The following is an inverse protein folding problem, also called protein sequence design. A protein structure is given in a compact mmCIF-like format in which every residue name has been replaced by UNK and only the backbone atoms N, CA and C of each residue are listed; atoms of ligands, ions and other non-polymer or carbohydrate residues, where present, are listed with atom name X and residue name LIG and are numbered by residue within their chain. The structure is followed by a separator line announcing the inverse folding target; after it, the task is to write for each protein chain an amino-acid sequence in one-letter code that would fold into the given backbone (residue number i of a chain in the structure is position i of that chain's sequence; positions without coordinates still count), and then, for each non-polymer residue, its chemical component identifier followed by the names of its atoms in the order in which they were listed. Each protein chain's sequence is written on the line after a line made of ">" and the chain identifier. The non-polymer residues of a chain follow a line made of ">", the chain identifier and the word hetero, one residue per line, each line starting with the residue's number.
data_IF_433122508138
#
_entry.id   IF_433122508138
#
_cell.length_a   1.000
_cell.length_b   1.000
_cell.length_c   1.000
_cell.angle_alpha   90.00
_cell.angle_beta   90.00
_cell.angle_gamma   90.00
#
_symmetry.space_group_name_H-M   'P 1'
#
loop_
_entity.id
_entity.type
_entity.pdbx_description
1 polymer ?
#
# COMPACT_ATOMS: atom_id res chain seq x y z
N UNK A 1 -25.56 -12.10 -4.27
CA UNK A 1 -26.30 -13.73 -3.77
C UNK A 1 -26.24 -14.22 -2.35
N UNK A 2 -25.67 -14.13 -1.14
CA UNK A 2 -26.07 -13.85 -0.16
C UNK A 2 -26.83 -13.23 0.62
N UNK A 3 -26.73 -12.13 -0.03
CA UNK A 3 -27.87 -10.93 0.82
C UNK A 3 -29.19 -11.06 0.36
N UNK A 4 -29.37 -11.88 -1.20
CA UNK A 4 -30.56 -11.94 -1.78
C UNK A 4 -31.33 -12.83 -0.99
N UNK A 5 -30.60 -13.74 -0.06
CA UNK A 5 -31.44 -14.68 0.61
C UNK A 5 -31.45 -14.57 2.31
N UNK A 6 -31.04 -13.01 2.15
CA UNK A 6 -31.72 -12.69 3.79
C UNK A 6 -30.32 -12.77 4.90
N UNK A 7 -28.81 -12.92 3.87
CA UNK A 7 -27.52 -13.27 5.09
C UNK A 7 -26.84 -11.98 4.83
N UNK A 8 -26.36 -11.36 6.07
CA UNK A 8 -25.79 -10.03 6.15
C UNK A 8 -24.26 -10.28 5.85
N UNK A 9 -23.99 -9.30 5.20
CA UNK A 9 -22.51 -9.64 4.38
C UNK A 9 -21.62 -8.62 4.85
N UNK A 10 -20.23 -9.06 5.51
CA UNK A 10 -19.66 -7.79 5.77
C UNK A 10 -18.25 -8.23 4.91
N UNK A 11 -17.78 -7.29 4.19
CA UNK A 11 -16.01 -7.67 3.20
C UNK A 11 -15.16 -7.00 4.35
N UNK A 12 -13.89 -7.86 4.51
CA UNK A 12 -12.84 -7.17 5.06
C UNK A 12 -11.81 -7.47 4.39
N UNK A 13 -10.82 -6.42 5.12
CA UNK A 13 -9.55 -6.46 3.78
C UNK A 13 -9.30 -5.60 2.66
N UNK A 14 -10.21 -6.82 1.60
CA UNK A 14 -10.26 -5.77 0.46
C UNK A 14 -11.58 -6.06 0.01
N UNK A 15 -12.14 -5.12 -0.42
CA UNK A 15 -13.53 -4.43 -0.52
C UNK A 15 -13.46 -4.98 -1.96
N UNK A 16 -14.73 -4.90 -2.32
CA UNK A 16 -15.75 -4.81 -3.18
C UNK A 16 -17.26 -3.57 -3.45
N UNK A 17 -16.75 -2.88 -3.80
CA UNK A 17 -17.54 -1.85 -3.23
C UNK A 17 -18.94 -1.51 -4.25
N UNK A 18 -18.60 -1.97 -5.14
CA UNK A 18 -20.03 -2.18 -5.98
C UNK A 18 -21.21 -3.44 -5.56
N UNK A 19 -20.86 -4.20 -4.40
CA UNK A 19 -21.74 -5.67 -3.83
C UNK A 19 -22.87 -4.80 -3.07
N UNK A 20 -23.40 -5.40 -2.79
CA UNK A 20 -24.74 -4.98 -2.10
C UNK A 20 -24.33 -5.51 -0.57
N UNK A 21 -22.86 -5.78 0.42
CA UNK A 21 -22.95 -6.23 0.95
C UNK A 21 -22.84 -4.23 2.00
N UNK A 22 -22.97 -4.70 3.49
CA UNK A 22 -23.49 -3.90 4.37
C UNK A 22 -22.37 -2.98 4.96
N UNK A 23 -21.25 -3.63 5.28
CA UNK A 23 -20.30 -2.09 5.15
C UNK A 23 -18.85 -3.17 5.17
N UNK A 24 -18.18 -2.18 5.01
CA UNK A 24 -16.53 -2.44 4.52
C UNK A 24 -15.29 -2.36 6.29
N UNK A 25 -14.66 -3.69 6.53
CA UNK A 25 -13.79 -3.16 7.59
C UNK A 25 -12.00 -3.47 6.73
N UNK A 26 -11.79 -2.18 6.51
CA UNK A 26 -10.08 -2.54 6.25
C UNK A 26 -9.47 -1.21 6.26
N UNK A 27 -8.24 -1.22 5.65
CA UNK A 27 -7.65 -0.39 5.37
C UNK A 27 -8.31 0.83 4.44
N UNK A 28 -8.14 2.14 4.84
CA UNK A 28 -8.26 3.34 4.25
C UNK A 28 -7.18 3.13 2.95
N UNK A 29 -7.23 2.91 2.07
CA UNK A 29 -6.02 2.88 1.01
C UNK A 29 -5.43 4.32 0.37
N UNK A 30 -6.72 5.12 0.51
CA UNK A 30 -6.30 6.57 0.11
C UNK A 30 -5.29 7.05 1.39
N UNK A 31 -5.39 7.31 2.14
CA UNK A 31 -4.82 7.65 3.32
C UNK A 31 -3.63 6.68 3.65
N UNK A 32 -3.27 5.40 3.20
CA UNK A 32 -2.44 5.00 3.05
C UNK A 32 -1.81 5.60 2.12
N UNK A 33 -1.83 5.87 1.18
CA UNK A 33 -1.17 7.19 -0.11
C UNK A 33 -0.74 7.71 -0.01
N UNK A 34 -1.35 8.66 0.91
CA UNK A 34 -0.92 10.14 1.73
C UNK A 34 0.39 9.44 2.73
N UNK A 35 0.20 8.49 3.31
CA UNK A 35 0.89 8.37 4.52
C UNK A 35 2.49 7.64 4.10
N UNK A 36 2.59 7.09 2.45
CA UNK A 36 3.57 6.44 2.02
C UNK A 36 4.51 8.02 1.15
N UNK A 37 3.46 8.80 1.19
CA UNK A 37 3.66 9.98 0.04
C UNK A 37 4.27 10.78 1.30
N UNK A 38 4.00 10.84 2.38
CA UNK A 38 4.56 12.08 3.23
C UNK A 38 5.94 10.87 3.88
N UNK A 39 6.50 9.68 3.96
CA UNK A 39 7.32 9.23 4.14
C UNK A 39 8.27 9.31 2.99
N UNK A 40 7.90 9.04 2.06
CA UNK A 40 9.05 9.36 1.10
C UNK A 40 9.53 10.90 0.74
N UNK A 41 8.54 11.80 1.13
CA UNK A 41 9.42 12.83 1.16
C UNK A 41 10.46 13.27 2.13
N UNK A 42 9.70 12.97 3.54
CA UNK A 42 10.81 13.05 4.79
C UNK A 42 11.97 12.06 4.35
N UNK A 43 12.04 11.24 3.59
CA UNK A 43 12.90 10.63 3.50
C UNK A 43 14.13 10.99 2.55
N UNK A 44 13.32 11.20 1.29
CA UNK A 44 14.49 12.18 0.20
C UNK A 44 14.71 13.40 0.54
N UNK A 45 13.79 13.98 1.59
CA UNK A 45 14.27 15.61 1.58
C UNK A 45 13.55 16.66 0.43
N UNK A 46 12.37 15.88 -0.29
CA UNK A 46 11.78 16.40 -0.76
C UNK A 46 12.62 16.68 -2.52
N UNK A 47 13.26 16.10 -3.06
CA UNK A 47 13.45 16.45 -3.84
C UNK A 47 14.36 14.46 -4.60
N UNK A 48 14.11 15.09 -6.03
CA UNK A 48 14.91 13.99 -7.13
C UNK A 48 13.13 13.04 -7.61
N UNK A 49 13.38 11.98 -7.90
CA UNK A 49 12.25 11.35 -8.27
C UNK A 49 12.08 10.01 -7.68
N UNK A 50 10.72 9.92 -7.26
CA UNK A 50 9.86 9.32 -6.39
C UNK A 50 9.05 7.74 -7.51
N UNK A 51 9.73 6.66 -7.33
CA UNK A 51 9.14 5.51 -7.59
C UNK A 51 7.93 4.96 -6.69
N UNK A 52 7.10 4.07 -7.36
CA UNK A 52 5.90 3.51 -6.80
C UNK A 52 5.93 2.01 -7.68
N UNK A 53 6.04 0.77 -6.45
CA UNK A 53 6.26 -0.43 -6.90
C UNK A 53 5.48 -0.97 -6.32
N UNK A 54 4.46 -1.44 -6.47
CA UNK A 54 2.97 -2.05 -6.62
C UNK A 54 2.06 -3.44 -7.23
N UNK A 55 1.11 -3.98 -6.88
CA UNK A 55 -0.01 -4.56 -7.59
C UNK A 55 -0.87 -3.49 -8.52
N UNK A 56 -0.61 -3.61 -9.96
CA UNK A 56 -1.84 -2.58 -10.59
C UNK A 56 -3.07 -3.07 -11.40
N UNK A 57 -4.08 -2.44 -11.16
CA UNK A 57 -5.28 -2.87 -11.28
C UNK A 57 -5.98 -3.55 -10.27
N UNK A 58 -5.60 -3.52 -9.16
CA UNK A 58 -6.35 -3.57 -8.31
C UNK A 58 -7.37 -2.68 -7.30
N UNK A 59 -8.46 -2.23 -7.36
CA UNK A 59 -8.70 -1.17 -7.03
C UNK A 59 -8.29 -0.25 -5.74
N UNK A 60 -8.35 -0.69 -4.68
CA UNK A 60 -7.63 -0.20 -3.59
C UNK A 60 -6.53 0.18 -3.62
N UNK A 61 -5.06 -0.67 -4.59
CA UNK A 61 -4.11 0.04 -5.07
C UNK A 61 -4.11 0.90 -6.06
N UNK A 62 -4.60 1.29 -6.66
CA UNK A 62 -4.86 2.61 -7.36
C UNK A 62 -5.24 3.60 -6.84
N UNK A 63 -6.30 3.16 -5.84
CA UNK A 63 -6.62 4.99 -4.60
C UNK A 63 -5.38 5.09 -4.06
N UNK A 64 -4.67 3.73 -3.95
CA UNK A 64 -3.30 4.80 -2.50
C UNK A 64 -2.69 5.00 -3.90
N UNK A 65 -2.31 4.63 -4.87
CA UNK A 65 -1.46 5.13 -6.24
C UNK A 65 -1.78 6.57 -6.21
N UNK A 66 -3.23 6.78 -6.62
CA UNK A 66 -3.71 8.42 -7.25
C UNK A 66 -2.87 9.27 -5.84
N UNK A 67 -3.41 8.91 -4.53
CA UNK A 67 -3.38 9.44 -3.36
C UNK A 67 -1.80 9.92 -3.21
N UNK A 68 -1.04 8.90 -3.22
CA UNK A 68 0.41 9.16 -3.55
C UNK A 68 0.99 10.34 -4.58
N UNK A 69 0.02 10.28 -5.86
CA UNK A 69 0.68 10.82 -6.31
C UNK A 69 0.15 12.59 -6.69
N UNK A 70 -1.37 12.85 -5.70
CA UNK A 70 -2.35 13.36 -5.48
C UNK A 70 -0.91 14.21 -4.45
N UNK A 71 -0.30 13.82 -3.31
CA UNK A 71 -0.14 14.32 -1.93
C UNK A 71 1.00 14.96 -2.58
N UNK A 72 1.96 13.93 -3.31
CA UNK A 72 3.25 14.51 -3.93
C UNK A 72 3.35 15.92 -5.03
N UNK A 73 2.03 15.91 -5.92
CA UNK A 73 1.92 17.51 -6.69
C UNK A 73 1.43 18.49 -5.53
N UNK A 74 0.66 18.34 -4.64
CA UNK A 74 0.79 19.18 -3.79
C UNK A 74 2.11 19.79 -2.66
N UNK A 75 2.70 19.11 -2.13
CA UNK A 75 3.38 19.22 -0.76
C UNK A 75 5.15 18.93 -1.77
N UNK A 76 5.44 18.51 -2.78
CA UNK A 76 6.85 17.98 -3.24
C UNK A 76 6.69 18.81 -4.58
N UNK A 77 6.65 19.99 -5.22
CA UNK A 77 6.74 19.96 -6.92
C UNK A 77 7.53 20.15 -7.43
N UNK A 78 8.91 19.71 -6.38
CA UNK A 78 10.35 19.72 -7.18
C UNK A 78 10.34 18.19 -7.23
N UNK A 79 9.27 17.22 -6.90
CA UNK A 79 9.72 15.60 -7.21
C UNK A 79 9.23 15.70 -8.16
N UNK A 80 9.72 15.10 -9.13
CA UNK A 80 9.21 13.64 -10.10
C UNK A 80 8.86 13.16 -9.96
N UNK A 81 7.42 12.09 -10.05
CA UNK A 81 6.38 10.98 -9.55
C UNK A 81 6.50 10.49 -10.81
N UNK A 82 7.33 9.43 -11.16
CA UNK A 82 7.62 8.23 -11.75
C UNK A 82 6.26 7.03 -12.15
N UNK A 83 5.84 7.05 -13.22
CA UNK A 83 5.06 5.15 -13.23
C UNK A 83 4.81 4.46 -12.16
N UNK A 84 3.88 3.78 -12.09
CA UNK A 84 4.05 2.44 -11.09
C UNK A 84 4.92 1.77 -11.77
N UNK A 85 5.50 0.66 -10.77
CA UNK A 85 6.13 -0.20 -11.52
C UNK A 85 5.59 -1.83 -11.03
N UNK A 86 4.99 -2.34 -11.98
CA UNK A 86 3.74 -3.45 -11.30
C UNK A 86 4.67 -5.10 -11.16
N UNK A 87 4.46 -5.08 -9.85
CA UNK A 87 5.36 -6.38 -8.98
C UNK A 87 4.40 -7.58 -9.14
N UNK A 88 2.92 -7.68 -9.56
CA UNK A 88 2.35 -8.34 -9.79
C UNK A 88 1.52 -8.79 -8.73
N UNK A 89 2.44 -8.26 -7.29
CA UNK A 89 2.10 -9.27 -5.89
C UNK A 89 3.47 -10.32 -6.06
N UNK A 90 4.37 -10.47 -6.47
CA UNK A 90 5.34 -11.42 -6.61
C UNK A 90 6.84 -10.64 -6.04
N UNK A 91 7.16 -11.14 -5.02
CA UNK A 91 8.73 -10.93 -5.04
C UNK A 91 10.02 -11.27 -5.63
N UNK A 92 9.75 -11.83 -6.47
CA UNK A 92 10.45 -11.93 -7.69
C UNK A 92 10.62 -10.78 -8.54
N UNK A 93 9.32 -10.54 -9.13
CA UNK A 93 9.35 -9.88 -9.68
C UNK A 93 9.17 -7.82 -9.19
N UNK A 94 9.02 -8.08 -8.53
CA UNK A 94 9.01 -6.54 -7.82
C UNK A 94 10.56 -6.27 -7.60
N UNK A 95 11.84 -7.33 -7.21
CA UNK A 95 13.26 -7.14 -7.32
C UNK A 95 13.60 -7.13 -9.05
N UNK A 96 12.93 -7.87 -9.95
CA UNK A 96 13.57 -7.77 -11.12
C UNK A 96 13.02 -6.05 -11.74
N UNK A 97 11.53 -5.16 -11.45
CA UNK A 97 11.09 -4.40 -11.90
C UNK A 97 12.08 -3.48 -11.29
N UNK A 98 12.01 -3.66 -10.10
CA UNK A 98 13.23 -2.69 -8.74
C UNK A 98 14.62 -2.19 -9.40
N UNK A 99 15.33 -3.61 -10.01
CA UNK A 99 16.39 -3.70 -10.61
C UNK A 99 16.52 -2.81 -12.02
N UNK A 100 15.57 -3.55 -13.04
CA UNK A 100 15.15 -2.61 -14.03
C UNK A 100 15.24 -0.76 -13.80
N UNK A 101 14.49 -0.63 -13.04
CA UNK A 101 13.88 1.07 -12.39
C UNK A 101 15.38 1.87 -12.33
N UNK A 102 16.46 1.25 -11.36
CA UNK A 102 17.05 1.72 -11.28
C UNK A 102 18.39 1.70 -12.26
N UNK A 103 18.29 1.10 -13.03
CA UNK A 103 19.15 1.14 -14.27
C UNK A 103 18.71 1.92 -14.93
N UNK A 104 17.04 2.34 -14.97
CA UNK A 104 16.82 3.07 -16.25
C UNK A 104 16.93 4.81 -15.36
N UNK A 105 16.68 4.56 -14.36
CA UNK A 105 16.27 6.14 -13.56
C UNK A 105 17.72 6.18 -12.39
N UNK A 106 18.55 6.17 -12.40
CA UNK A 106 19.75 6.05 -12.21
C UNK A 106 19.58 7.49 -10.88
N UNK A 107 18.92 8.38 -10.88
CA UNK A 107 18.25 9.47 -10.22
C UNK A 107 17.29 9.30 -9.47
N UNK A 108 16.82 8.54 -8.83
CA UNK A 108 15.63 7.86 -8.36
C UNK A 108 16.10 8.08 -6.98
N UNK A 109 15.67 9.04 -6.52
CA UNK A 109 15.80 8.90 -5.04
C UNK A 109 14.93 8.55 -3.72
N UNK A 110 13.71 8.00 -3.90
CA UNK A 110 13.27 7.30 -3.04
C UNK A 110 11.99 5.91 -3.80
N UNK A 111 12.10 4.36 -3.36
CA UNK A 111 11.07 4.02 -3.93
C UNK A 111 10.46 3.76 -3.12
N UNK A 112 9.04 3.79 -3.33
CA UNK A 112 7.48 3.11 -2.24
C UNK A 112 7.16 1.94 -2.42
N UNK A 113 7.12 0.69 -1.98
CA UNK A 113 6.74 -0.62 -2.06
C UNK A 113 4.95 -0.60 -1.20
N UNK A 114 4.59 -0.78 -1.79
CA UNK A 114 2.61 -0.38 -1.68
C UNK A 114 1.99 -1.90 -1.27
N UNK A 115 3.02 -2.80 -1.25
CA UNK A 115 2.28 -4.04 -1.25
C UNK A 115 3.27 -5.29 0.05
N UNK A 116 2.77 -6.19 0.29
CA UNK A 116 3.61 -6.90 0.97
C UNK A 116 4.39 -7.73 0.33
N UNK A 117 4.45 -8.04 -0.81
CA UNK A 117 5.05 -8.24 -1.98
C UNK A 117 6.72 -7.49 -2.48
N UNK A 118 6.15 -6.13 -2.30
CA UNK A 118 7.44 -5.37 -2.84
C UNK A 118 8.57 -5.49 -1.97
N UNK A 119 8.47 -5.15 -0.77
CA UNK A 119 10.02 -4.89 0.30
C UNK A 119 10.15 -6.02 0.10
N UNK A 120 10.14 -7.14 0.19
CA UNK A 120 11.01 -8.38 -0.16
C UNK A 120 11.82 -8.37 -1.65
N UNK A 121 11.43 -7.87 -2.36
CA UNK A 121 12.18 -7.43 -4.00
C UNK A 121 12.73 -6.46 -3.68
N UNK A 122 12.04 -5.26 -3.70
CA UNK A 122 12.90 -3.55 -3.62
C UNK A 122 14.15 -3.84 -2.52
N UNK A 123 14.21 -4.33 -1.67
CA UNK A 123 15.39 -3.82 -0.53
C UNK A 123 16.50 -5.19 -1.09
N UNK A 124 16.38 -6.26 -1.38
CA UNK A 124 17.70 -6.85 -2.43
C UNK A 124 17.94 -6.56 -3.37
N UNK A 125 17.23 -5.48 -4.43
CA UNK A 125 17.50 -4.82 -5.68
C UNK A 125 18.70 -3.44 -5.41
N UNK A 126 17.90 -2.83 -4.24
CA UNK A 126 18.62 -2.12 -3.92
C UNK A 126 20.51 -1.88 -3.49
N UNK A 127 19.77 -3.27 -2.47
CA UNK A 127 21.25 -3.49 -2.03
C UNK A 127 22.02 -4.22 -3.20
N UNK A 128 22.07 -4.87 -3.78
CA UNK A 128 22.70 -5.43 -4.94
C UNK A 128 23.10 -4.61 -6.07
N UNK A 129 22.49 -3.19 -5.91
CA UNK A 129 22.71 -2.67 -7.02
C UNK A 129 23.98 -1.80 -5.70
N UNK A 130 24.29 -1.75 -4.86
CA UNK A 130 25.31 -0.58 -3.83
C UNK A 130 24.18 0.57 -3.49
N UNK A 131 22.85 0.57 -3.37
CA UNK A 131 22.38 2.09 -3.49
C UNK A 131 21.80 2.04 -2.11
N UNK A 132 22.01 1.13 -1.28
CA UNK A 132 21.61 1.48 -0.11
C UNK A 132 22.06 2.99 0.56
N UNK A 133 20.90 2.88 1.21
CA UNK A 133 21.27 4.36 1.84
C UNK A 133 21.47 5.57 0.93
N UNK A 134 21.67 6.16 -0.35
CA UNK A 134 21.39 6.19 -1.42
C UNK A 134 20.19 6.96 -2.04
N UNK A 135 19.25 5.61 -2.55
CA UNK A 135 18.35 5.38 -2.89
C UNK A 135 17.60 5.07 -1.46
N UNK A 136 16.36 5.76 -0.81
CA UNK A 136 15.25 5.65 -0.01
C UNK A 136 14.64 4.80 -0.20
N UNK A 137 14.01 3.89 0.75
CA UNK A 137 12.79 2.88 0.66
C UNK A 137 12.07 3.20 1.55
N UNK A 138 10.60 3.23 1.64
CA UNK A 138 9.10 3.35 2.00
C UNK A 138 8.76 2.39 1.98
N UNK A 139 7.91 1.32 2.65
CA UNK A 139 7.17 0.53 2.38
C UNK A 139 5.51 0.78 3.39
N UNK A 140 4.75 -0.18 2.57
CA UNK A 140 3.70 -0.58 3.15
C UNK A 140 3.67 -2.25 4.30
N UNK A 141 3.28 -2.22 4.98
CA UNK A 141 2.77 -3.77 5.57
C UNK A 141 4.37 -3.68 6.75
N UNK A 142 4.06 -4.56 8.12
CA UNK A 142 4.95 -4.73 8.72
C UNK A 142 5.36 -6.52 8.60
N UNK A 143 6.04 -7.12 7.63
CA UNK A 143 6.47 -8.57 7.29
C UNK A 143 7.82 -8.37 7.78
N UNK A 144 7.98 -9.64 7.58
CA UNK A 144 9.47 -10.09 8.41
C UNK A 144 10.62 -9.87 7.30
N UNK A 145 10.47 -9.57 6.11
CA UNK A 145 11.40 -9.00 5.35
C UNK A 145 11.73 -7.73 4.84
N UNK A 146 10.56 -6.95 5.39
CA UNK A 146 10.40 -5.65 5.56
C UNK A 146 11.00 -4.75 6.66
N UNK A 147 10.75 -5.58 8.09
CA UNK A 147 11.39 -5.28 8.91
C UNK A 147 13.11 -5.00 9.06
N UNK A 148 13.51 -6.09 8.69
CA UNK A 148 14.83 -6.84 8.01
C UNK A 148 15.59 -5.30 7.62
N UNK A 149 14.80 -5.15 6.50
CA UNK A 149 15.24 -4.20 5.77
C UNK A 149 15.19 -2.80 6.06
N UNK A 150 14.33 -2.93 7.12
CA UNK A 150 14.64 -1.32 8.26
C UNK A 150 15.47 -1.43 9.04
N UNK A 151 16.06 -2.88 9.82
CA UNK A 151 16.77 -2.73 10.50
C UNK A 151 18.26 -3.10 9.76
N UNK A 152 18.24 -2.95 8.73
CA UNK A 152 19.43 -3.33 7.90
C UNK A 152 20.22 -1.50 7.55
N UNK A 153 18.92 -0.41 7.65
CA UNK A 153 19.12 0.23 7.14
C UNK A 153 18.61 1.07 5.58
N UNK A 154 18.22 -0.04 4.89
CA UNK A 154 18.02 -0.15 3.24
C UNK A 154 16.60 0.64 3.01
N UNK A 155 15.65 0.04 3.82
CA UNK A 155 14.25 0.96 4.38
C UNK A 155 14.26 2.14 5.44
N UNK A 156 13.77 3.21 4.98
CA UNK A 156 13.68 4.45 6.04
C UNK A 156 12.40 4.35 7.48
N UNK A 157 11.53 4.08 6.14
CA UNK A 157 10.09 3.87 7.04
C UNK A 157 9.25 2.58 6.57
N UNK A 158 8.44 1.92 7.45
CA UNK A 158 7.58 1.39 7.26
C UNK A 158 6.20 1.75 7.70
N UNK A 159 4.94 2.09 7.10
CA UNK A 159 3.43 2.21 7.06
C UNK A 159 2.96 0.87 6.96
N UNK A 160 2.49 0.49 8.57
CA UNK A 160 1.76 -0.71 9.12
C UNK A 160 0.55 -0.32 9.20
N UNK A 161 -0.37 -1.49 8.77
CA UNK A 161 -2.10 -1.81 8.70
C UNK A 161 -2.10 -1.94 9.93
N UNK A 162 -3.48 -2.01 10.75
CA UNK A 162 -3.78 -2.33 11.54
C UNK A 162 -4.73 -3.71 11.85
N UNK A 163 -4.47 -4.96 10.61
CA UNK A 163 -4.89 -5.72 10.36
C UNK A 163 -5.55 -6.55 11.37
N UNK A 164 -4.78 -6.93 12.43
CA UNK A 164 -5.11 -7.80 13.71
C UNK A 164 -6.80 -7.09 14.63
N UNK A 165 -7.56 -5.80 13.78
CA UNK A 165 -8.76 -5.66 14.19
C UNK A 165 -9.49 -6.19 13.30
N UNK A 166 -9.25 -6.78 12.03
CA UNK A 166 -10.58 -6.56 10.91
C UNK A 166 -11.47 -7.43 11.23
N UNK A 167 -10.40 -8.54 11.42
CA UNK A 167 -11.73 -9.72 11.71
C UNK A 167 -12.73 -9.71 12.84
N UNK A 168 -12.11 -9.05 14.23
CA UNK A 168 -12.95 -8.48 15.53
C UNK A 168 -13.32 -7.83 15.12
N UNK A 169 -13.60 -6.89 14.04
CA UNK A 169 -14.45 -5.64 13.94
C UNK A 169 -15.78 -6.42 13.31
N UNK A 170 -15.43 -6.96 12.08
CA UNK A 170 -16.41 -7.53 11.08
C UNK A 170 -17.30 -8.48 11.82
N UNK A 171 -16.41 -9.33 12.60
CA UNK A 171 -17.06 -10.04 13.68
C UNK A 171 -18.15 -9.54 14.11
N UNK A 172 -18.20 -9.03 15.03
CA UNK A 172 -18.67 -8.26 16.06
C UNK A 172 -19.98 -6.98 15.45
N UNK A 173 -19.52 -6.54 14.17
CA UNK A 173 -20.77 -6.23 13.62
C UNK A 173 -21.80 -6.86 13.07
N UNK A 174 -21.60 -8.31 12.57
CA UNK A 174 -22.52 -9.52 11.85
C UNK A 174 -22.80 -9.91 13.13
N UNK A 175 -22.27 -10.10 14.54
CA UNK A 175 -23.07 -10.63 15.84
C UNK A 175 -24.07 -8.76 16.18
N UNK A 176 -23.33 -7.47 15.85
CA UNK A 176 -24.89 -7.08 16.16
C UNK A 176 -26.07 -7.11 15.31
N UNK A 177 -25.48 -7.02 14.30
CA UNK A 177 -26.80 -6.75 13.24
C UNK A 177 -27.70 -8.53 13.73
N UNK A 178 -27.16 -9.61 13.60
CA UNK A 178 -28.18 -10.31 14.50
C UNK A 178 -28.73 -10.40 15.81
N UNK A 179 -28.12 -9.72 17.15
CA UNK A 179 -28.65 -10.05 17.96
C UNK A 179 -29.24 -8.52 18.89
N UNK A 180 -28.62 -7.54 18.31
CA UNK A 180 -29.12 -5.86 18.88
C UNK A 180 -30.35 -5.51 18.01
N UNK A 181 -30.78 -6.17 17.20
CA UNK A 181 -31.79 -5.18 16.34
C UNK A 181 -31.24 -3.92 15.63
N UNK A 182 -30.20 -3.70 15.59
CA UNK A 182 -29.47 -2.78 14.56
C UNK A 182 -30.19 -2.94 13.12
N UNK A 183 -30.67 -2.22 12.64
CA UNK A 183 -30.65 -2.41 10.73
C UNK A 183 -29.99 -1.29 9.95
N UNK A 184 -29.20 -2.06 9.17
CA UNK A 184 -28.58 -1.45 8.39
C UNK A 184 -29.01 -0.71 7.65
N UNK A 185 -29.65 0.62 6.95
CA UNK A 185 -30.30 0.81 5.35
C UNK A 185 -29.14 0.73 4.47
N UNK A 186 -29.46 -0.19 3.23
CA UNK A 186 -29.11 -0.48 1.98
C UNK A 186 -28.18 1.04 1.59
N UNK A 187 -27.39 1.19 1.15
CA UNK A 187 -26.76 2.09 0.25
C UNK A 187 -27.77 2.38 -1.08
N UNK A 188 -28.15 3.40 -1.41
CA UNK A 188 -28.66 3.57 -2.44
C UNK A 188 -27.53 3.58 -3.40
#
# INVERSE_FOLDING_TARGET
>A
EAMNQGIPVVTWDSDIPTSRRITHVGTNWAQLGDKLAEAAFKASGGKGKAAMVGLVGASHMEAAFANFRAWMEANAPDMEVLPVFDDEAVVAKAHSVTAALIQKHPDVAVIAGFDGSSGGGICPAVREAGKSGTIKVVMNDILPAHMECLKEGTAQYIVGQKRHIFGPIALQTLYDINHSGISFTERD
#
